data_IF_760897195685
#
_entry.id   IF_760897195685
#
_cell.length_a   1.000
_cell.length_b   1.000
_cell.length_c   1.000
_cell.angle_alpha   90.00
_cell.angle_beta   90.00
_cell.angle_gamma   90.00
#
_symmetry.space_group_name_H-M   'P 1'
#
loop_
_entity.id
_entity.type
_entity.pdbx_description
1 polymer ?
#
# COMPACT_ATOMS: atom_id res chain seq x y z
N UNK A 1 10.64 -5.74 -32.41
CA UNK A 1 10.45 -4.52 -31.50
C UNK A 1 11.10 -4.48 -30.41
N UNK A 2 12.76 -3.91 -30.02
CA UNK A 2 13.18 -5.09 -28.77
C UNK A 2 12.88 -4.31 -27.56
N UNK A 3 11.84 -5.02 -26.63
CA UNK A 3 11.63 -4.66 -25.31
C UNK A 3 13.10 -4.08 -24.78
N UNK A 4 13.35 -3.24 -24.27
CA UNK A 4 14.17 -2.68 -23.26
C UNK A 4 14.03 -3.36 -21.94
N UNK A 5 14.11 -4.40 -21.15
CA UNK A 5 13.79 -4.49 -19.85
C UNK A 5 14.59 -3.90 -19.16
N UNK A 6 14.71 -2.27 -18.49
CA UNK A 6 15.30 -1.71 -17.08
C UNK A 6 14.86 -2.59 -15.93
N UNK A 7 16.29 -3.37 -15.94
CA UNK A 7 16.04 -4.86 -14.90
C UNK A 7 16.94 -3.30 -13.78
N UNK A 8 16.58 -3.09 -13.03
CA UNK A 8 16.63 -2.94 -11.67
C UNK A 8 16.17 -3.62 -10.45
N UNK A 9 16.75 -4.70 -10.16
CA UNK A 9 16.44 -5.21 -9.71
C UNK A 9 16.75 -4.70 -8.05
N UNK A 10 15.56 -4.02 -7.28
CA UNK A 10 15.45 -3.87 -6.01
C UNK A 10 15.65 -4.92 -5.06
N UNK A 11 16.60 -5.31 -4.79
CA UNK A 11 16.99 -6.28 -3.20
C UNK A 11 15.97 -5.39 -2.51
N UNK A 12 14.81 -5.78 -2.12
CA UNK A 12 13.99 -5.89 -0.98
C UNK A 12 14.88 -6.56 0.35
N UNK A 13 15.32 -5.76 1.37
CA UNK A 13 15.58 -6.51 2.50
C UNK A 13 15.11 -7.19 3.27
N UNK A 14 15.31 -8.50 3.59
CA UNK A 14 14.49 -9.61 3.86
C UNK A 14 14.49 -9.01 5.71
N UNK A 15 13.10 -7.94 6.07
CA UNK A 15 12.83 -7.49 7.39
C UNK A 15 12.66 -9.05 7.94
N UNK A 16 13.06 -9.10 8.90
CA UNK A 16 12.86 -10.34 9.93
C UNK A 16 11.52 -9.68 10.86
N UNK A 17 10.45 -10.02 10.79
CA UNK A 17 9.64 -9.50 11.65
C UNK A 17 10.66 -9.50 13.30
N UNK A 18 10.39 -8.71 13.99
CA UNK A 18 11.23 -9.00 15.37
C UNK A 18 10.15 -8.65 16.13
N UNK A 19 10.73 -9.55 17.06
CA UNK A 19 9.91 -9.33 18.50
C UNK A 19 10.15 -8.45 19.51
N UNK A 20 9.01 -7.85 20.58
CA UNK A 20 9.43 -6.55 20.91
C UNK A 20 10.81 -6.78 22.33
N UNK A 21 10.81 -8.05 21.80
CA UNK A 21 11.36 -8.60 23.35
C UNK A 21 13.04 -7.96 22.75
N UNK A 22 13.14 -8.28 22.02
CA UNK A 22 15.12 -8.08 21.23
C UNK A 22 15.68 -6.53 20.76
N UNK A 23 14.35 -5.77 21.26
CA UNK A 23 14.95 -4.27 21.48
C UNK A 23 16.10 -3.85 22.52
N UNK A 24 15.93 -4.01 23.14
CA UNK A 24 16.80 -3.92 24.90
C UNK A 24 18.29 -4.27 24.50
N UNK A 25 19.11 -5.10 23.76
CA UNK A 25 19.95 -5.55 23.78
C UNK A 25 21.09 -4.57 23.04
N UNK A 26 21.81 -4.50 23.99
CA UNK A 26 22.67 -3.39 23.59
C UNK A 26 23.52 -3.55 22.06
N UNK A 27 24.11 -5.03 22.19
CA UNK A 27 24.75 -6.12 21.39
C UNK A 27 24.25 -5.79 20.05
N UNK A 28 22.94 -5.55 19.87
CA UNK A 28 21.94 -5.74 18.71
C UNK A 28 21.91 -4.07 17.82
N UNK A 29 22.16 -3.30 18.98
CA UNK A 29 22.37 -1.64 18.54
C UNK A 29 23.84 -1.60 17.84
N UNK A 30 25.10 -2.15 18.53
CA UNK A 30 25.99 -2.29 18.11
C UNK A 30 26.30 -2.74 16.67
N UNK A 31 25.75 -3.81 16.28
CA UNK A 31 25.68 -4.74 15.54
C UNK A 31 24.91 -3.70 14.00
N UNK A 32 23.37 -3.06 14.55
CA UNK A 32 23.11 -2.64 13.32
C UNK A 32 24.09 -1.12 12.98
N UNK A 33 24.50 -0.71 13.94
CA UNK A 33 25.55 0.66 14.28
C UNK A 33 26.97 0.14 13.41
N UNK A 34 27.27 -0.61 13.49
CA UNK A 34 28.26 -1.56 12.52
C UNK A 34 27.77 -2.07 10.96
N UNK A 35 26.88 -1.94 10.79
CA UNK A 35 26.08 -2.37 9.75
C UNK A 35 26.17 -0.96 8.97
N UNK A 36 25.74 0.21 9.23
CA UNK A 36 25.70 1.13 8.95
C UNK A 36 26.57 2.20 8.65
N UNK A 37 27.83 1.48 9.45
CA UNK A 37 29.05 2.36 8.98
C UNK A 37 30.26 1.54 7.96
N UNK A 38 29.65 0.31 7.81
CA UNK A 38 29.75 -0.21 6.65
C UNK A 38 29.26 0.25 5.17
N UNK A 39 27.91 0.24 5.18
CA UNK A 39 27.41 1.21 4.13
C UNK A 39 27.55 2.61 4.12
N UNK A 40 28.31 3.27 4.78
CA UNK A 40 28.32 4.70 4.34
C UNK A 40 27.58 5.39 5.25
N UNK A 41 26.49 5.05 6.06
CA UNK A 41 25.31 5.62 6.42
C UNK A 41 25.64 6.65 7.68
N UNK A 42 25.35 7.40 7.88
CA UNK A 42 25.35 7.98 9.75
C UNK A 42 24.66 7.36 10.03
N UNK A 43 24.84 6.78 11.46
CA UNK A 43 24.52 6.44 12.63
C UNK A 43 23.29 7.25 13.22
N UNK A 44 23.49 8.25 13.16
CA UNK A 44 22.14 9.76 13.04
C UNK A 44 20.75 9.46 11.94
N UNK A 45 21.66 9.31 10.77
CA UNK A 45 20.35 9.15 9.77
C UNK A 45 20.01 7.82 9.52
N UNK A 46 20.55 6.72 10.43
CA UNK A 46 19.96 5.52 10.14
C UNK A 46 18.30 5.88 11.71
N UNK A 47 18.66 6.29 12.58
CA UNK A 47 17.91 6.30 13.78
C UNK A 47 17.01 7.51 13.08
N UNK A 48 17.15 8.08 12.40
CA UNK A 48 16.50 9.15 11.95
C UNK A 48 15.44 8.77 10.78
N UNK A 49 15.96 7.94 9.97
CA UNK A 49 14.89 7.22 8.78
C UNK A 49 14.01 5.88 9.31
N UNK A 50 14.47 5.73 10.66
CA UNK A 50 13.54 4.33 11.50
C UNK A 50 12.55 5.34 12.08
N UNK A 51 12.94 6.38 13.01
CA UNK A 51 11.72 7.58 13.48
C UNK A 51 10.61 7.66 12.18
N UNK A 52 11.28 8.07 11.23
CA UNK A 52 10.36 8.51 10.10
C UNK A 52 10.04 6.96 9.18
N UNK A 53 10.22 6.10 9.19
CA UNK A 53 9.38 4.97 8.78
C UNK A 53 8.18 4.51 10.03
N UNK A 54 9.00 4.51 11.56
CA UNK A 54 7.56 4.36 11.92
C UNK A 54 6.73 5.44 12.38
N UNK A 55 6.68 6.30 11.88
CA UNK A 55 5.62 7.78 12.19
C UNK A 55 4.65 7.63 10.85
N UNK A 56 5.60 6.92 9.59
CA UNK A 56 4.55 6.65 8.70
C UNK A 56 3.91 5.37 8.99
N UNK A 57 4.15 4.16 9.74
CA UNK A 57 3.58 3.19 9.92
C UNK A 57 2.17 3.29 10.87
N UNK A 58 2.08 4.55 11.45
CA UNK A 58 1.55 4.45 12.40
C UNK A 58 0.58 6.03 12.00
N UNK A 59 0.77 6.54 10.60
CA UNK A 59 -0.05 7.52 9.90
C UNK A 59 -0.09 7.01 8.38
N UNK A 60 -0.80 6.10 7.89
CA UNK A 60 -0.92 6.25 6.49
C UNK A 60 -1.93 6.94 6.22
N UNK A 61 -1.87 7.79 5.31
CA UNK A 61 -3.18 9.00 4.36
C UNK A 61 -3.42 7.88 3.61
N UNK A 62 -4.57 7.37 3.09
CA UNK A 62 -5.36 6.95 2.21
C UNK A 62 -5.58 7.84 1.10
N UNK A 63 -5.54 7.57 0.06
CA UNK A 63 -5.74 7.38 -1.78
C UNK A 63 -7.26 6.96 -1.68
N UNK A 64 -8.51 7.07 -1.95
CA UNK A 64 -9.79 6.80 -2.06
C UNK A 64 -10.06 6.69 -3.68
N UNK A 65 -9.77 5.39 -4.07
CA UNK A 65 -9.93 4.91 -5.27
C UNK A 65 -11.70 3.86 -5.21
N UNK A 66 -12.70 4.41 -5.12
CA UNK A 66 -14.01 3.74 -4.97
C UNK A 66 -14.78 3.76 -6.14
N UNK A 67 -14.78 2.67 -7.15
CA UNK A 67 -15.89 2.68 -8.15
C UNK A 67 -17.23 2.04 -7.88
N UNK A 68 -16.88 1.21 -7.10
CA UNK A 68 -18.30 0.34 -7.13
C UNK A 68 -18.28 -0.50 -6.15
N UNK A 69 -19.49 -1.33 -5.21
CA UNK A 69 -19.97 -1.50 -4.47
C UNK A 69 -19.13 -1.78 -3.29
N UNK A 70 -17.48 -2.50 -3.11
CA UNK A 70 -16.26 -2.30 -2.21
C UNK A 70 -15.90 -1.07 -1.92
N UNK A 71 -16.55 -0.03 -2.50
CA UNK A 71 -16.34 1.57 -2.38
C UNK A 71 -17.21 1.68 -0.52
N UNK A 72 -18.43 1.53 -0.55
CA UNK A 72 -19.28 1.68 -0.14
C UNK A 72 -19.14 0.39 1.54
N UNK A 73 -18.32 -0.62 1.44
CA UNK A 73 -17.54 -0.86 2.62
C UNK A 73 -16.68 -0.29 2.88
N UNK A 74 -15.82 0.60 2.06
CA UNK A 74 -14.59 1.17 2.87
C UNK A 74 -15.34 2.16 3.18
N UNK A 75 -16.21 2.88 2.56
CA UNK A 75 -16.79 4.25 3.69
C UNK A 75 -17.65 3.27 5.12
N UNK A 76 -17.75 2.21 5.17
CA UNK A 76 -18.39 2.11 6.69
C UNK A 76 -16.89 1.39 7.29
N UNK A 77 -16.16 1.37 6.76
CA UNK A 77 -14.70 1.28 7.60
C UNK A 77 -13.92 2.44 8.43
N UNK A 78 -14.71 3.51 7.52
CA UNK A 78 -14.54 5.15 7.85
C UNK A 78 -15.41 4.88 9.05
N UNK A 79 -16.64 4.56 8.98
CA UNK A 79 -17.90 5.08 10.14
C UNK A 79 -17.69 4.53 11.61
N UNK A 80 -18.75 4.94 12.69
CA UNK A 80 -17.90 5.41 14.01
C UNK A 80 -18.40 3.87 14.45
N UNK A 81 -18.46 2.55 14.11
CA UNK A 81 -18.55 1.27 14.41
C UNK A 81 -17.07 0.67 14.32
N UNK A 82 -16.15 0.96 13.16
CA UNK A 82 -15.12 0.74 12.83
C UNK A 82 -13.79 1.48 12.90
N UNK A 83 -13.86 2.69 12.39
CA UNK A 83 -13.43 3.68 12.29
C UNK A 83 -11.46 3.41 12.45
N UNK A 84 -11.37 3.98 11.46
CA UNK A 84 -9.92 3.91 10.84
C UNK A 84 -8.85 4.55 11.39
N UNK A 85 -9.75 6.15 11.93
CA UNK A 85 -8.96 6.96 12.96
C UNK A 85 -8.28 6.07 14.36
N UNK A 86 -8.41 5.62 14.82
CA UNK A 86 -7.88 4.35 16.06
C UNK A 86 -6.61 3.78 14.92
N UNK A 87 -6.30 3.40 13.97
CA UNK A 87 -5.09 2.65 13.63
C UNK A 87 -4.38 4.16 12.49
N UNK A 88 -4.47 5.32 12.84
CA UNK A 88 -4.24 6.28 12.55
C UNK A 88 -4.03 6.45 10.81
N UNK A 89 -5.42 5.76 10.21
CA UNK A 89 -5.72 6.25 8.88
C UNK A 89 -6.85 7.03 8.62
N UNK A 90 -7.26 8.16 9.27
CA UNK A 90 -8.36 8.86 9.10
C UNK A 90 -8.21 9.89 7.85
N UNK A 91 -7.05 10.85 7.34
CA UNK A 91 -6.68 11.49 6.77
C UNK A 91 -7.02 11.45 5.47
N UNK A 92 -8.35 10.77 4.48
CA UNK A 92 -8.56 10.33 3.45
C UNK A 92 -8.23 11.67 2.31
N UNK A 93 -6.85 11.36 1.60
CA UNK A 93 -6.81 12.24 0.76
C UNK A 93 -7.41 12.32 -0.85
N UNK A 94 -7.56 13.67 -1.47
CA UNK A 94 -8.32 13.80 -2.54
C UNK A 94 -7.21 14.15 -3.27
N UNK A 95 -6.01 14.55 -2.97
CA UNK A 95 -4.96 14.62 -3.68
C UNK A 95 -4.06 13.62 -3.75
N UNK A 96 -3.62 12.95 -5.09
CA UNK A 96 -2.25 11.48 -5.07
C UNK A 96 -1.10 12.49 -4.43
N UNK A 97 -0.50 13.70 -4.48
CA UNK A 97 0.32 13.74 -4.28
C UNK A 97 0.86 14.13 -2.22
N UNK A 98 0.08 14.04 -1.70
CA UNK A 98 -0.40 13.69 -0.21
C UNK A 98 -0.70 12.34 0.23
N UNK A 99 -1.30 11.41 -0.78
CA UNK A 99 -1.54 10.16 -0.25
C UNK A 99 -0.40 8.98 0.16
N UNK A 100 -0.30 8.04 0.88
CA UNK A 100 1.10 7.17 0.99
C UNK A 100 0.59 5.80 0.33
N UNK A 101 -0.34 5.56 0.19
CA UNK A 101 -0.73 4.33 -0.53
C UNK A 101 -2.75 4.83 -0.99
N UNK A 102 -2.67 3.73 -2.00
CA UNK A 102 -4.02 3.54 -2.61
C UNK A 102 -4.63 2.33 -2.71
N UNK A 103 -6.14 2.65 -2.09
CA UNK A 103 -6.74 1.71 -1.66
C UNK A 103 -7.82 1.75 -3.38
N UNK A 104 -7.65 0.78 -4.06
CA UNK A 104 -8.09 0.22 -5.23
C UNK A 104 -9.73 -0.47 -4.72
N UNK A 105 -11.01 0.12 -4.69
CA UNK A 105 -12.06 -0.58 -4.30
C UNK A 105 -13.31 -0.72 -5.36
N UNK A 106 -13.07 -1.85 -6.13
CA UNK A 106 -14.49 -1.99 -6.99
C UNK A 106 -14.05 -2.29 -8.26
N UNK A 107 -14.47 -2.56 -9.12
CA UNK A 107 -14.73 -2.51 -10.67
C UNK A 107 -13.98 -1.38 -11.12
N UNK A 108 -12.79 -2.23 -12.19
CA UNK A 108 -12.10 -0.85 -12.86
C UNK A 108 -12.39 -1.40 -14.36
N UNK A 109 -13.04 -0.34 -15.25
CA UNK A 109 -13.27 0.10 -16.68
C UNK A 109 -12.22 -0.09 -17.52
N UNK A 110 -11.59 -0.56 -18.95
CA UNK A 110 -11.04 -0.27 -19.46
C UNK A 110 -10.61 1.65 -19.53
N UNK A 111 -11.47 2.37 -19.32
CA UNK A 111 -12.02 3.79 -19.88
C UNK A 111 -11.30 4.10 -18.51
N UNK A 112 -11.21 3.41 -17.04
CA UNK A 112 -10.83 4.46 -15.74
C UNK A 112 -9.18 3.45 -15.31
N UNK A 113 -8.84 2.51 -16.28
CA UNK A 113 -7.70 2.21 -16.34
C UNK A 113 -6.15 3.13 -16.94
N UNK A 114 -6.47 4.31 -17.35
CA UNK A 114 -5.69 5.62 -17.73
C UNK A 114 -5.45 6.54 -16.36
N UNK A 115 -6.99 6.26 -16.08
CA UNK A 115 -6.86 7.49 -15.13
C UNK A 115 -5.84 7.01 -13.62
N UNK A 116 -6.85 5.30 -13.21
CA UNK A 116 -6.09 5.42 -12.17
C UNK A 116 -4.51 5.02 -12.32
N UNK A 117 -4.10 4.89 -13.15
CA UNK A 117 -2.26 4.83 -13.37
C UNK A 117 -1.79 6.29 -13.22
N UNK A 118 -2.47 7.03 -13.87
CA UNK A 118 -2.20 8.76 -13.57
C UNK A 118 -2.11 8.97 -12.39
N UNK A 119 -2.93 8.81 -11.34
CA UNK A 119 -3.14 8.54 -9.73
C UNK A 119 -1.92 8.64 -9.48
N UNK A 120 -1.14 6.76 -9.84
CA UNK A 120 0.03 6.36 -9.18
C UNK A 120 0.76 6.84 -9.35
N UNK A 121 1.33 7.18 -10.87
CA UNK A 121 2.02 7.84 -11.14
C UNK A 121 2.46 9.21 -10.39
N UNK A 122 1.08 10.04 -9.88
CA UNK A 122 1.13 10.95 -9.39
C UNK A 122 1.62 11.04 -7.84
N UNK A 123 1.32 10.03 -7.34
CA UNK A 123 1.76 9.30 -5.74
C UNK A 123 3.47 9.69 -5.36
N UNK A 124 3.32 10.33 -4.16
CA UNK A 124 5.10 10.36 -4.44
C UNK A 124 5.73 8.64 -3.37
N UNK A 125 6.83 8.59 -3.44
CA UNK A 125 7.70 7.53 -3.01
C UNK A 125 7.75 7.66 -1.66
N UNK A 126 8.23 6.47 -0.97
CA UNK A 126 7.37 5.01 -1.21
C UNK A 126 6.03 4.91 -1.41
N UNK A 127 4.88 4.13 -1.98
CA UNK A 127 4.07 4.60 -2.52
C UNK A 127 3.36 3.42 -2.24
N UNK A 128 2.25 2.26 -2.22
CA UNK A 128 1.53 1.45 -2.12
C UNK A 128 0.43 0.99 -2.42
N UNK A 129 -0.18 0.06 -2.83
CA UNK A 129 -1.47 -0.22 -3.59
C UNK A 129 -2.28 -1.81 -2.89
N UNK A 130 -3.33 -1.61 -2.79
CA UNK A 130 -4.38 -2.10 -2.06
C UNK A 130 -5.28 -3.04 -3.07
N UNK A 131 -5.51 -3.90 -3.30
CA UNK A 131 -6.55 -4.31 -4.26
C UNK A 131 -7.80 -5.02 -3.04
N UNK A 132 -9.22 -4.23 -3.34
CA UNK A 132 -9.83 -4.77 -2.37
C UNK A 132 -10.96 -5.46 -3.41
N UNK A 133 -11.45 -6.48 -2.89
CA UNK A 133 -11.98 -7.12 -3.86
C UNK A 133 -11.86 -8.14 -4.91
N UNK A 134 -12.65 -9.19 -4.76
CA UNK A 134 -12.87 -9.80 -5.98
C UNK A 134 -12.81 -9.15 -7.69
N UNK A 135 -13.82 -8.02 -7.96
CA UNK A 135 -13.57 -7.17 -8.80
C UNK A 135 -12.41 -6.20 -9.00
N UNK A 136 -11.58 -5.76 -7.95
CA UNK A 136 -9.93 -5.47 -7.92
C UNK A 136 -8.91 -6.67 -8.22
N UNK A 137 -9.20 -7.74 -8.18
CA UNK A 137 -8.21 -8.68 -7.57
C UNK A 137 -7.65 -9.38 -9.51
N UNK A 138 -9.49 -9.72 -10.00
CA UNK A 138 -9.38 -10.73 -11.02
C UNK A 138 -11.38 -10.36 -11.93
N UNK A 139 -11.43 -9.02 -11.85
CA UNK A 139 -12.77 -9.35 -12.36
C UNK A 139 -13.68 -9.40 -11.53
N UNK A 140 -13.70 -10.61 -10.74
CA UNK A 140 -14.76 -11.21 -10.31
C UNK A 140 -16.28 -11.19 -11.01
N UNK A 141 -17.10 -10.86 -10.74
CA UNK A 141 -18.28 -11.17 -11.34
C UNK A 141 -18.39 -10.77 -13.03
N UNK A 142 -17.69 -9.38 -13.40
CA UNK A 142 -17.42 -8.83 -14.47
C UNK A 142 -16.44 -9.39 -15.07
N UNK A 143 -15.64 -10.81 -14.66
CA UNK A 143 -14.31 -11.11 -15.71
C UNK A 143 -15.05 -12.01 -17.40
N UNK A 144 -13.76 -11.00 -17.76
CA UNK A 144 -14.11 -11.67 -19.18
C UNK A 144 -15.55 -10.72 -20.10
N UNK A 145 -15.35 -9.40 -18.91
CA UNK A 145 -16.39 -8.47 -20.09
C UNK A 145 -15.66 -7.78 -20.75
N UNK A 146 -16.00 -6.99 -21.80
CA UNK A 146 -15.62 -6.21 -22.73
C UNK A 146 -15.08 -5.43 -22.13
N UNK A 147 -15.64 -4.48 -21.19
CA UNK A 147 -15.36 -3.42 -20.58
C UNK A 147 -14.45 -3.24 -19.31
N UNK A 148 -14.17 -4.13 -18.45
CA UNK A 148 -13.47 -4.54 -17.59
C UNK A 148 -12.45 -4.85 -17.46
N UNK A 149 -11.31 -4.60 -16.82
CA UNK A 149 -10.32 -5.07 -16.77
C UNK A 149 -9.93 -6.37 -15.73
N UNK A 150 -9.34 -7.14 -15.97
CA UNK A 150 -9.63 -8.48 -15.36
C UNK A 150 -8.30 -8.46 -14.21
N UNK A 151 -8.38 -7.48 -13.48
CA UNK A 151 -7.60 -7.57 -12.08
C UNK A 151 -6.69 -5.98 -12.34
N UNK A 152 -6.28 -5.24 -11.24
CA UNK A 152 -5.53 -3.91 -11.15
C UNK A 152 -4.11 -4.33 -10.90
N UNK A 153 -3.36 -5.41 -11.10
CA UNK A 153 -2.20 -6.19 -11.22
C UNK A 153 -1.64 -6.02 -12.82
N UNK A 154 -2.59 -6.40 -13.68
CA UNK A 154 -2.49 -5.93 -15.20
C UNK A 154 -1.94 -4.11 -15.34
N UNK A 155 -2.31 -3.18 -14.49
CA UNK A 155 -2.28 -1.53 -14.62
C UNK A 155 -1.79 -1.26 -13.49
N UNK A 156 -1.36 -1.73 -12.37
CA UNK A 156 -0.61 -1.10 -11.14
C UNK A 156 0.05 -2.41 -10.75
N UNK A 157 1.34 -2.21 -10.17
CA UNK A 157 2.02 -3.17 -8.86
C UNK A 157 0.82 -3.23 -8.21
N UNK A 158 0.46 -4.26 -7.57
CA UNK A 158 -0.32 -4.35 -6.11
C UNK A 158 0.30 -5.15 -5.06
N UNK A 159 0.45 -4.34 -3.92
CA UNK A 159 1.07 -4.72 -2.82
C UNK A 159 0.70 -5.98 -1.94
N UNK A 160 -0.80 -5.53 -1.47
CA UNK A 160 -1.63 -6.09 -0.95
C UNK A 160 -3.06 -6.86 -1.54
N UNK A 161 -3.33 -7.82 -1.40
CA UNK A 161 -5.32 -7.99 -2.16
C UNK A 161 -5.62 -8.68 -0.80
N UNK A 162 -7.02 -7.81 -0.82
CA UNK A 162 -7.73 -8.26 0.21
C UNK A 162 -9.07 -8.81 -0.53
N UNK A 163 -9.16 -10.02 -0.22
CA UNK A 163 -10.35 -11.59 -1.04
C UNK A 163 -12.01 -10.96 -0.06
N UNK A 164 -12.57 -11.22 -1.29
CA UNK A 164 -14.23 -11.29 -1.01
C UNK A 164 -15.07 -10.77 -2.06
N UNK A 165 -16.16 -10.62 -1.75
CA UNK A 165 -17.28 -9.81 -2.82
C UNK A 165 -18.44 -9.38 -2.01
N UNK A 166 -18.22 -8.67 -1.06
CA UNK A 166 -17.76 -7.26 -0.53
C UNK A 166 -16.63 -7.97 0.48
N UNK A 167 -15.64 -7.89 0.78
CA UNK A 167 -14.76 -8.20 1.95
C UNK A 167 -15.05 -7.21 2.96
N UNK A 168 -15.51 -7.79 4.57
CA UNK A 168 -16.29 -7.18 5.34
C UNK A 168 -15.16 -5.97 5.74
N UNK A 169 -15.62 -5.52 6.40
CA UNK A 169 -14.59 -3.70 7.13
C UNK A 169 -13.25 -4.40 7.97
N UNK A 170 -14.04 -5.46 8.49
CA UNK A 170 -12.92 -5.88 9.83
C UNK A 170 -11.54 -6.56 8.87
N UNK A 171 -11.94 -7.55 7.71
CA UNK A 171 -11.06 -7.48 6.79
C UNK A 171 -10.21 -6.96 5.86
N UNK A 172 -10.46 -5.74 6.20
CA UNK A 172 -10.11 -4.58 5.37
C UNK A 172 -8.97 -3.79 6.83
N UNK A 173 -9.39 -3.92 7.68
CA UNK A 173 -8.42 -3.56 9.26
C UNK A 173 -7.57 -4.34 9.59
N UNK A 174 -7.42 -5.86 9.43
CA UNK A 174 -6.61 -6.69 9.51
C UNK A 174 -5.50 -6.85 8.59
#
# INVERSE_FOLDING_TARGET
MAERSFGMEIRKPEIKAMKYEDFNDNEYLEKMAAELRREGTNVIVGCLDELIEWGRSNSLWPLTFATSCCGIEFMAVGAARYDFARFGFEVARASPRQADFIMVAGTITHKMAPVLKRLYDQMADPKYVIAVGGCAISGGPFKRSYHVVDGVDKILPVDVYIPGCQPRPEAMLY
#
